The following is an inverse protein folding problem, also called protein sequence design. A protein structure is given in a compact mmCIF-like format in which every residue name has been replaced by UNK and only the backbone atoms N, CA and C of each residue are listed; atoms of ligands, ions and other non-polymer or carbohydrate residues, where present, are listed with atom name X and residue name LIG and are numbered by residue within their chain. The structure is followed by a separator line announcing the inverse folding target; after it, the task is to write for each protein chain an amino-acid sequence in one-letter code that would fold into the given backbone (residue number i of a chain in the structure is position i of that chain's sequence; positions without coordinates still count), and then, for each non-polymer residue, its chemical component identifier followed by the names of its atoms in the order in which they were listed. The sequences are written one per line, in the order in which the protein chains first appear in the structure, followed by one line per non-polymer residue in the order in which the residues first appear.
data_IF_548197563323
#
_entry.id   IF_548197563323
#
_cell.length_a   1.000
_cell.length_b   1.000
_cell.length_c   1.000
_cell.angle_alpha   90.00
_cell.angle_beta   90.00
_cell.angle_gamma   90.00
#
_symmetry.space_group_name_H-M   'P 1'
#
loop_
_entity.id
_entity.type
_entity.pdbx_description
1 polymer ?
#
# COMPACT_ATOMS: atom_id res chain seq x y z
N UNK A 1 -3.70 14.11 19.56
CA UNK A 1 -3.67 13.03 18.80
C UNK A 1 -3.55 12.98 17.59
N UNK A 2 -2.79 11.58 17.14
CA UNK A 2 -2.42 11.85 15.45
C UNK A 2 -4.27 11.19 15.34
N UNK A 3 -4.30 11.78 13.74
CA UNK A 3 -5.59 11.67 13.33
C UNK A 3 -5.52 10.20 12.62
N UNK A 4 -6.50 9.30 13.37
CA UNK A 4 -6.86 8.68 11.95
C UNK A 4 -7.02 8.17 10.36
N UNK A 5 -6.32 8.08 9.42
CA UNK A 5 -6.66 7.75 8.47
C UNK A 5 -7.28 6.93 7.62
N UNK A 6 -8.44 6.80 7.37
CA UNK A 6 -8.99 5.31 6.76
C UNK A 6 -8.77 5.55 5.27
N UNK A 7 -8.44 4.46 4.43
CA UNK A 7 -8.73 4.02 3.02
C UNK A 7 -9.54 3.38 2.73
N UNK A 8 -9.76 2.77 1.31
CA UNK A 8 -9.93 1.74 0.89
C UNK A 8 -9.34 1.35 -0.36
N UNK A 9 -8.98 0.34 -0.92
CA UNK A 9 -8.39 -0.38 -1.92
C UNK A 9 -9.60 -1.89 -2.85
N UNK A 10 -10.02 -1.17 -3.45
CA UNK A 10 -10.39 -2.67 -4.41
C UNK A 10 -10.38 -1.84 -5.95
N UNK A 11 -9.04 -2.34 -6.40
CA UNK A 11 -8.58 -2.36 -7.86
C UNK A 11 -9.32 -2.35 -9.13
N UNK A 12 -10.40 -3.83 -8.83
CA UNK A 12 -11.45 -3.74 -9.67
C UNK A 12 -12.46 -2.84 -10.18
N UNK A 13 -12.75 -2.08 -8.96
CA UNK A 13 -13.81 -1.00 -9.06
C UNK A 13 -12.96 0.35 -9.69
N UNK A 14 -11.25 0.49 -9.58
CA UNK A 14 -11.10 1.62 -9.74
C UNK A 14 -10.80 1.67 -10.80
N UNK A 15 -10.19 0.41 -11.91
CA UNK A 15 -9.55 0.15 -12.70
C UNK A 15 -10.38 0.04 -14.06
N UNK A 16 -12.13 0.44 -13.94
CA UNK A 16 -12.89 0.58 -14.79
C UNK A 16 -12.25 1.45 -16.47
N UNK A 17 -12.96 0.93 -17.49
CA UNK A 17 -12.65 1.51 -18.98
C UNK A 17 -13.56 2.58 -18.94
N UNK A 18 -14.35 2.75 -18.24
CA UNK A 18 -15.00 3.96 -18.61
C UNK A 18 -14.80 5.43 -17.66
N UNK A 19 -14.53 6.33 -18.23
CA UNK A 19 -13.86 7.32 -17.40
C UNK A 19 -14.74 7.86 -16.36
N UNK A 20 -16.42 8.11 -17.03
CA UNK A 20 -17.16 8.87 -16.54
C UNK A 20 -17.52 7.83 -14.71
N UNK A 21 -17.22 6.60 -15.01
CA UNK A 21 -18.38 5.41 -14.15
C UNK A 21 -17.10 5.41 -12.94
N UNK A 22 -15.35 5.73 -13.04
CA UNK A 22 -14.62 5.54 -12.78
C UNK A 22 -14.40 7.02 -11.73
N UNK A 23 -14.35 8.40 -12.49
CA UNK A 23 -14.55 9.44 -11.33
C UNK A 23 -15.84 9.55 -10.67
N UNK A 24 -16.92 8.75 -11.09
CA UNK A 24 -18.15 9.26 -10.24
C UNK A 24 -17.54 8.16 -8.37
N UNK A 25 -17.24 6.90 -9.03
CA UNK A 25 -16.61 5.97 -8.00
C UNK A 25 -15.87 7.36 -6.95
N UNK A 26 -14.62 7.52 -7.77
CA UNK A 26 -14.02 8.33 -6.65
C UNK A 26 -14.27 9.72 -6.31
N UNK A 27 -15.69 10.69 -6.80
CA UNK A 27 -16.07 11.38 -6.33
C UNK A 27 -17.22 10.73 -4.98
N UNK A 28 -16.96 9.83 -4.83
CA UNK A 28 -18.01 8.85 -3.81
C UNK A 28 -16.99 8.59 -2.93
N UNK A 29 -15.95 7.89 -2.82
CA UNK A 29 -14.86 8.13 -2.38
C UNK A 29 -14.96 9.14 -1.04
N UNK A 30 -14.59 10.49 -2.13
CA UNK A 30 -13.88 11.48 -1.32
C UNK A 30 -15.14 12.25 -0.62
N UNK A 31 -16.83 11.82 -1.33
CA UNK A 31 -17.78 12.30 -0.28
C UNK A 31 -17.85 11.52 0.71
N UNK A 32 -17.57 10.23 1.03
CA UNK A 32 -17.63 9.29 1.92
C UNK A 32 -16.87 9.48 3.12
N UNK A 33 -15.77 11.05 2.85
CA UNK A 33 -14.76 11.54 3.57
C UNK A 33 -13.56 10.32 3.99
N UNK A 34 -13.53 9.33 3.17
CA UNK A 34 -12.59 8.43 2.83
C UNK A 34 -10.78 8.86 2.28
N UNK A 35 -9.83 8.83 3.40
CA UNK A 35 -8.50 9.72 3.28
C UNK A 35 -7.42 9.62 1.97
N UNK A 36 -8.21 8.09 1.49
CA UNK A 36 -7.03 7.65 0.08
C UNK A 36 -7.48 6.32 -0.28
N UNK A 37 -7.27 6.12 -1.71
CA UNK A 37 -7.61 4.80 -2.71
C UNK A 37 -5.81 4.37 -2.45
N UNK A 38 -6.19 3.10 -2.29
CA UNK A 38 -4.80 2.08 -2.59
C UNK A 38 -5.13 1.52 -3.83
N UNK A 39 -4.28 1.36 -4.59
CA UNK A 39 -4.11 0.51 -5.49
C UNK A 39 -2.93 -1.05 -5.57
N UNK A 40 -3.00 -1.90 -5.59
CA UNK A 40 -1.80 -2.86 -6.22
C UNK A 40 -1.12 -2.74 -7.61
N UNK A 41 0.28 -3.59 -7.45
CA UNK A 41 1.41 -3.47 -8.77
C UNK A 41 1.45 -5.30 -8.61
N UNK A 42 0.74 -5.62 -10.20
CA UNK A 42 1.09 -7.09 -10.63
C UNK A 42 1.77 -7.02 -11.76
N UNK A 43 2.21 -7.40 -12.60
CA UNK A 43 2.77 -7.89 -13.68
C UNK A 43 1.88 -8.81 -14.62
N UNK A 44 1.84 -10.17 -13.80
CA UNK A 44 1.25 -11.15 -14.30
C UNK A 44 1.07 -12.18 -13.09
N UNK A 45 -0.03 -11.44 -12.10
CA UNK A 45 -0.17 -12.69 -10.82
C UNK A 45 -1.49 -13.24 -11.35
N UNK A 46 -0.93 -14.64 -10.50
CA UNK A 46 -1.52 -16.31 -10.69
C UNK A 46 -1.95 -16.47 -12.07
N UNK A 47 -1.30 -16.14 -12.95
CA UNK A 47 -2.22 -16.75 -14.51
C UNK A 47 -2.33 -15.58 -15.27
N UNK A 48 -1.43 -14.28 -15.11
CA UNK A 48 -1.96 -13.33 -15.80
C UNK A 48 -2.89 -12.40 -15.50
N UNK A 49 -2.96 -12.23 -14.38
CA UNK A 49 -3.84 -10.79 -13.95
C UNK A 49 -3.18 -9.72 -13.35
N UNK A 50 -3.65 -8.37 -13.10
CA UNK A 50 -2.69 -7.56 -12.35
C UNK A 50 -3.13 -6.36 -13.31
N UNK A 51 -1.89 -5.37 -13.09
CA UNK A 51 -2.26 -3.56 -13.51
C UNK A 51 -0.86 -3.27 -12.73
N UNK A 52 -0.38 -2.72 -13.80
CA UNK A 52 0.67 -1.60 -13.21
C UNK A 52 0.54 -0.63 -12.36
N UNK A 53 1.05 -0.44 -10.96
CA UNK A 53 0.58 0.41 -10.15
C UNK A 53 1.06 2.17 -10.10
N UNK A 54 2.07 1.95 -10.97
CA UNK A 54 2.33 3.25 -11.69
C UNK A 54 1.59 3.83 -12.59
N UNK A 55 1.14 3.56 -13.43
CA UNK A 55 0.43 3.54 -14.48
C UNK A 55 -1.41 3.37 -13.97
N UNK A 56 -1.68 3.18 -12.93
CA UNK A 56 -2.71 3.02 -12.57
C UNK A 56 -3.12 4.22 -11.53
N UNK A 57 -1.93 4.31 -10.78
CA UNK A 57 -2.18 5.47 -9.91
C UNK A 57 -2.00 6.48 -10.74
N UNK A 58 -1.88 6.97 -11.46
CA UNK A 58 -1.30 8.47 -12.49
C UNK A 58 -3.25 8.66 -13.44
N UNK A 59 -3.92 7.27 -13.78
CA UNK A 59 -4.80 6.98 -13.89
C UNK A 59 -5.87 7.82 -12.70
N UNK A 60 -5.89 7.51 -11.69
CA UNK A 60 -6.61 7.94 -10.69
C UNK A 60 -6.62 9.25 -10.30
N UNK A 61 -5.15 9.41 -9.90
CA UNK A 61 -4.96 10.76 -10.04
C UNK A 61 -5.25 11.85 -10.98
N UNK A 62 -5.25 11.70 -12.24
CA UNK A 62 -5.82 12.56 -13.18
C UNK A 62 -7.45 12.11 -13.28
N UNK A 63 -8.00 11.73 -12.68
CA UNK A 63 -9.20 11.14 -12.72
C UNK A 63 -10.21 12.13 -11.22
N UNK A 64 -9.67 12.77 -10.20
CA UNK A 64 -9.89 13.51 -9.10
C UNK A 64 -8.63 14.04 -9.10
N UNK A 65 -9.33 15.39 -8.20
CA UNK A 65 -8.36 16.93 -8.07
C UNK A 65 -8.01 16.63 -6.81
N UNK A 66 -8.24 15.98 -5.79
CA UNK A 66 -7.64 15.86 -4.52
C UNK A 66 -7.76 14.99 -3.81
N UNK A 67 -7.93 13.83 -3.96
CA UNK A 67 -8.20 12.15 -3.43
C UNK A 67 -6.73 12.20 -3.62
N UNK A 68 -5.55 11.43 -2.80
CA UNK A 68 -4.61 10.85 -2.61
C UNK A 68 -4.78 9.14 -3.06
N UNK A 69 -3.94 9.14 -3.45
CA UNK A 69 -3.45 7.77 -4.18
C UNK A 69 -2.40 6.99 -3.46
N UNK A 70 -2.45 5.65 -3.05
CA UNK A 70 -0.78 5.11 -2.24
C UNK A 70 -1.03 4.16 -3.27
N UNK A 71 -0.10 3.17 -3.99
CA UNK A 71 0.58 2.38 -4.29
C UNK A 71 0.99 0.79 -3.45
N UNK A 72 -0.10 0.17 -3.14
CA UNK A 72 0.34 -0.58 -2.05
C UNK A 72 0.57 -2.25 -2.03
N UNK A 73 1.16 -2.87 -2.38
CA UNK A 73 2.99 -1.75 -2.80
C UNK A 73 3.47 -2.51 -4.34
N UNK A 74 4.36 -1.45 -4.44
CA UNK A 74 4.93 -1.41 -5.77
C UNK A 74 5.95 -2.12 -5.64
N UNK A 75 6.42 -3.03 -6.84
CA UNK A 75 6.93 -4.30 -7.39
C UNK A 75 8.68 -3.90 -7.68
N UNK A 76 9.40 -2.49 -6.81
CA UNK A 76 10.53 -2.00 -7.15
C UNK A 76 11.64 -2.82 -7.75
N UNK A 77 11.79 -4.46 -7.56
CA UNK A 77 12.70 -5.11 -7.36
C UNK A 77 13.05 -6.05 -8.59
N UNK A 78 11.27 -5.53 -9.43
CA UNK A 78 11.26 -6.24 -10.88
C UNK A 78 11.42 -5.09 -11.80
N UNK A 79 12.05 -3.84 -11.04
CA UNK A 79 12.21 -2.47 -12.23
C UNK A 79 13.72 -1.94 -12.16
N UNK A 80 13.96 -1.21 -13.38
CA UNK A 80 14.98 -0.52 -13.48
C UNK A 80 15.26 0.70 -12.43
N UNK A 81 15.96 1.18 -11.38
CA UNK A 81 16.11 2.34 -10.55
C UNK A 81 16.03 3.77 -11.12
N UNK A 82 16.47 3.93 -12.38
CA UNK A 82 16.14 4.97 -13.17
C UNK A 82 14.93 5.53 -13.52
N UNK A 83 14.56 4.02 -14.08
CA UNK A 83 13.08 4.56 -14.82
C UNK A 83 12.01 4.59 -13.95
N UNK A 84 12.03 3.39 -12.37
CA UNK A 84 10.95 3.56 -11.27
C UNK A 84 11.44 5.53 -11.14
N UNK A 85 12.42 5.97 -10.62
CA UNK A 85 12.71 7.78 -10.18
C UNK A 85 11.46 8.41 -11.11
N UNK A 86 12.66 8.31 -12.43
CA UNK A 86 11.64 9.20 -13.29
C UNK A 86 10.29 8.58 -13.42
N UNK A 87 9.46 7.82 -13.61
CA UNK A 87 8.12 7.73 -13.70
C UNK A 87 7.46 8.40 -12.23
N UNK A 88 8.28 8.18 -10.99
CA UNK A 88 7.49 8.67 -9.40
C UNK A 88 7.93 9.98 -9.85
N UNK A 89 9.06 10.75 -10.21
CA UNK A 89 9.31 12.24 -10.36
C UNK A 89 8.18 12.64 -11.02
N UNK A 90 7.55 11.80 -12.29
CA UNK A 90 6.97 12.95 -13.15
C UNK A 90 5.42 12.85 -12.22
N UNK A 91 5.39 11.59 -11.90
CA UNK A 91 3.67 11.72 -11.43
C UNK A 91 3.82 12.63 -10.03
N UNK A 92 4.27 12.64 -8.93
CA UNK A 92 4.74 13.69 -8.35
C UNK A 92 4.47 15.10 -8.83
N UNK A 93 4.63 15.32 -9.73
CA UNK A 93 4.67 16.28 -10.28
C UNK A 93 3.34 16.62 -10.72
N UNK A 94 2.84 15.83 -11.68
CA UNK A 94 1.42 16.02 -12.15
C UNK A 94 0.68 15.90 -10.84
N UNK A 95 1.01 15.53 -9.58
CA UNK A 95 -0.26 15.55 -8.39
C UNK A 95 0.57 15.96 -7.36
N UNK A 96 1.04 17.08 -7.00
CA UNK A 96 1.73 17.31 -5.41
C UNK A 96 1.38 16.65 -4.56
N UNK A 97 1.72 16.22 -3.65
CA UNK A 97 1.33 15.41 -2.38
C UNK A 97 0.67 14.80 -2.39
N UNK A 98 -0.07 14.09 -3.34
CA UNK A 98 -1.39 13.62 -3.61
C UNK A 98 -0.48 11.49 -3.36
N UNK A 99 0.34 11.45 -3.62
CA UNK A 99 0.83 10.34 -4.01
C UNK A 99 1.75 9.42 -2.95
N UNK A 100 1.42 8.36 -2.33
CA UNK A 100 2.00 7.34 -1.86
C UNK A 100 2.56 5.98 -2.17
N UNK A 101 4.04 6.28 -1.51
CA UNK A 101 4.92 4.82 -2.30
C UNK A 101 5.27 3.80 -1.53
N UNK A 102 4.41 2.64 -1.38
CA UNK A 102 4.48 1.13 -0.79
C UNK A 102 5.33 0.61 -1.91
N UNK A 103 5.92 -0.07 -0.79
CA UNK A 103 7.36 -0.89 -1.87
C UNK A 103 7.85 -2.30 -1.28
N UNK A 104 7.22 -2.80 -2.19
CA UNK A 104 7.22 -4.66 -1.56
C UNK A 104 8.17 -5.31 -2.99
N UNK A 105 8.71 -7.05 -2.18
CA UNK A 105 9.62 -7.24 -2.80
C UNK A 105 9.35 -8.41 -3.77
N UNK A 106 7.62 -8.68 -3.76
CA UNK A 106 6.72 -9.77 -4.63
C UNK A 106 7.39 -10.89 -3.78
N UNK A 107 6.34 -11.96 -4.72
CA UNK A 107 6.85 -13.53 -4.32
C UNK A 107 6.19 -14.30 -4.03
N UNK A 108 4.95 -14.01 -3.59
CA UNK A 108 3.90 -14.98 -3.86
C UNK A 108 3.70 -16.05 -4.99
N UNK A 109 3.97 -15.02 -6.14
CA UNK A 109 3.96 -15.85 -7.28
C UNK A 109 5.22 -15.54 -7.80
N UNK A 110 6.26 -17.03 -7.74
CA UNK A 110 7.47 -17.17 -8.45
C UNK A 110 7.79 -16.92 -9.79
N UNK A 111 6.55 -16.84 -10.60
CA UNK A 111 6.26 -17.02 -11.99
C UNK A 111 6.63 -15.47 -12.90
N UNK A 112 5.83 -14.42 -11.98
CA UNK A 112 5.43 -13.43 -11.94
C UNK A 112 7.13 -12.67 -12.09
N UNK A 113 7.98 -13.27 -11.21
CA UNK A 113 8.79 -12.37 -11.30
C UNK A 113 9.89 -12.84 -12.49
N UNK A 114 10.03 -14.37 -12.31
CA UNK A 114 10.49 -14.76 -13.92
C UNK A 114 10.03 -14.39 -14.49
N UNK A 115 8.96 -14.19 -15.23
CA UNK A 115 8.54 -13.42 -16.39
C UNK A 115 8.79 -11.94 -16.47
N UNK A 116 9.22 -11.62 -15.08
CA UNK A 116 9.96 -9.95 -15.82
C UNK A 116 11.03 -9.51 -15.61
N UNK A 117 12.18 -11.17 -16.33
CA UNK A 117 13.42 -11.04 -16.49
C UNK A 117 14.12 -11.16 -14.85
N UNK A 118 13.35 -11.82 -14.03
CA UNK A 118 14.22 -11.36 -12.48
C UNK A 118 14.37 -12.71 -11.94
N UNK A 119 15.65 -13.11 -12.05
CA UNK A 119 15.56 -14.76 -10.67
C UNK A 119 15.25 -13.81 -9.39
N UNK A 120 14.05 -15.09 -8.77
CA UNK A 120 13.03 -14.83 -7.81
C UNK A 120 14.36 -15.21 -6.40
N UNK A 121 15.28 -15.36 -6.83
CA UNK A 121 16.03 -15.72 -5.70
C UNK A 121 17.13 -14.22 -5.17
N UNK A 122 17.04 -13.79 -6.39
CA UNK A 122 17.70 -12.37 -6.19
C UNK A 122 16.95 -11.36 -5.61
N UNK A 123 15.51 -11.06 -5.97
CA UNK A 123 14.31 -10.12 -5.88
C UNK A 123 14.96 -8.68 -5.10
N UNK A 124 15.28 -9.75 -3.68
CA UNK A 124 15.19 -9.09 -2.05
C UNK A 124 16.67 -7.98 -2.17
N UNK A 125 17.65 -8.94 -2.70
CA UNK A 125 19.17 -8.09 -3.03
C UNK A 125 18.55 -6.83 -4.43
N UNK A 126 17.96 -7.45 -5.19
CA UNK A 126 18.25 -6.21 -6.00
C UNK A 126 17.17 -5.21 -5.66
N UNK A 127 16.30 -5.29 -4.91
CA UNK A 127 15.15 -4.08 -3.80
C UNK A 127 16.22 -3.18 -3.12
N UNK A 128 17.27 -4.06 -2.43
CA UNK A 128 18.16 -3.89 -1.15
C UNK A 128 18.96 -2.53 -2.03
N UNK A 129 19.39 -3.08 -3.13
CA UNK A 129 20.19 -2.34 -3.93
C UNK A 129 19.22 -0.93 -4.78
N UNK A 130 18.41 -1.45 -5.36
CA UNK A 130 17.51 -0.22 -6.05
C UNK A 130 16.74 0.95 -4.89
N UNK A 131 16.37 0.78 -3.71
CA UNK A 131 15.83 1.62 -2.51
C UNK A 131 16.90 2.47 -2.38
N UNK A 132 18.28 2.49 -2.10
CA UNK A 132 18.41 3.86 -2.10
C UNK A 132 19.08 4.27 -2.75
N UNK A 133 19.29 3.86 -4.31
CA UNK A 133 19.50 4.62 -5.63
C UNK A 133 17.92 5.11 -5.86
N UNK A 134 16.75 5.05 -5.97
CA UNK A 134 15.39 5.73 -6.42
C UNK A 134 15.77 6.68 -4.96
N UNK A 135 15.81 6.73 -3.94
CA UNK A 135 16.08 7.74 -2.87
C UNK A 135 17.06 9.06 -3.42
N UNK A 136 17.72 8.48 -3.74
CA UNK A 136 18.93 9.68 -3.89
C UNK A 136 18.48 10.45 -5.29
N UNK A 137 18.09 9.77 -6.14
CA UNK A 137 17.74 10.19 -7.36
C UNK A 137 16.61 11.40 -7.55
N UNK A 138 15.37 10.41 -6.34
CA UNK A 138 13.98 11.53 -6.10
C UNK A 138 15.00 12.93 -5.36
N UNK A 139 15.52 12.55 -4.64
CA UNK A 139 15.79 13.72 -4.05
C UNK A 139 16.68 14.97 -5.17
N UNK A 140 16.59 14.54 -6.11
CA UNK A 140 17.69 15.28 -6.92
C UNK A 140 19.56 15.23 -7.06
N UNK A 141 19.65 14.37 -6.44
CA UNK A 141 21.02 13.96 -6.42
C UNK A 141 22.17 13.29 -7.51
N UNK A 142 23.05 13.71 -7.96
CA UNK A 142 23.72 12.93 -8.82
C UNK A 142 24.46 11.69 -8.07
N UNK A 143 24.04 10.70 -8.76
CA UNK A 143 24.22 9.50 -8.62
C UNK A 143 25.04 8.45 -9.71
N UNK A 144 26.25 7.87 -9.20
CA UNK A 144 27.04 7.01 -10.16
C UNK A 144 27.42 5.55 -8.95
N UNK A 145 26.88 4.75 -9.40
CA UNK A 145 26.67 3.31 -8.37
C UNK A 145 27.26 2.00 -9.71
N UNK A 146 27.94 1.32 -9.23
CA UNK A 146 28.47 -0.05 -9.81
C UNK A 146 28.30 -1.27 -8.61
N UNK A 147 26.94 -1.82 -9.08
CA UNK A 147 26.29 -2.79 -7.88
C UNK A 147 26.57 -3.95 -8.67
N UNK A 148 25.42 -5.03 -7.84
CA UNK A 148 25.63 -6.62 -8.75
C UNK A 148 23.96 -6.28 -9.80
N UNK A 149 23.27 -5.99 -9.63
CA UNK A 149 22.33 -5.55 -11.16
C UNK A 149 21.88 -4.15 -11.17
N UNK A 150 22.92 -3.10 -10.91
CA UNK A 150 22.37 -1.83 -11.11
C UNK A 150 23.52 -1.09 -11.83
N UNK A 151 23.56 -0.21 -13.02
CA UNK A 151 24.87 0.49 -13.20
C UNK A 151 24.42 1.96 -13.43
N UNK A 152 24.82 2.83 -12.31
CA UNK A 152 24.17 4.39 -12.63
C UNK A 152 25.93 5.00 -13.13
N UNK A 153 25.71 5.87 -14.39
CA UNK A 153 27.20 6.97 -14.46
C UNK A 153 26.30 8.50 -14.26
N UNK A 154 26.75 9.33 -13.61
CA UNK A 154 26.27 10.14 -13.53
C UNK A 154 25.06 10.91 -13.37
N UNK A 155 24.01 9.87 -13.06
CA UNK A 155 23.12 9.83 -13.03
C UNK A 155 21.52 10.75 -12.37
N UNK A 156 21.13 11.44 -13.28
CA UNK A 156 20.49 12.60 -11.99
C UNK A 156 18.85 12.61 -12.46
N UNK A 157 17.81 12.51 -11.75
CA UNK A 157 16.61 13.42 -11.88
C UNK A 157 15.85 14.52 -11.62
N UNK A 158 15.68 15.44 -12.11
CA UNK A 158 14.85 16.96 -12.07
C UNK A 158 13.94 17.00 -12.84
N UNK A 159 12.71 17.42 -12.34
CA UNK A 159 13.12 18.08 -11.21
C UNK A 159 12.44 17.22 -10.22
N UNK A 160 13.22 17.60 -8.75
CA UNK A 160 12.63 16.66 -7.47
C UNK A 160 11.50 16.91 -7.04
N UNK A 161 10.32 15.88 -6.99
CA UNK A 161 9.30 16.16 -6.15
C UNK A 161 9.55 16.99 -4.82
N UNK A 162 8.24 18.04 -4.97
CA UNK A 162 8.17 18.51 -3.69
C UNK A 162 6.81 19.01 -3.60
N UNK A 163 6.33 18.00 -2.89
CA UNK A 163 6.51 17.44 -1.59
C UNK A 163 7.39 16.49 -2.02
N UNK A 164 8.23 15.98 -0.99
CA UNK A 164 8.96 14.94 -1.71
C UNK A 164 7.61 13.66 -1.07
N UNK A 165 7.98 12.52 -2.10
CA UNK A 165 7.16 11.14 -2.16
C UNK A 165 7.35 10.54 -0.89
N UNK A 166 5.88 10.33 0.05
CA UNK A 166 6.45 9.29 1.06
C UNK A 166 6.72 7.83 0.77
N UNK A 167 7.41 7.36 1.53
CA UNK A 167 8.10 5.93 0.38
C UNK A 167 7.80 5.01 2.09
N UNK A 168 7.07 3.86 1.97
CA UNK A 168 6.86 3.05 3.01
C UNK A 168 7.02 1.92 2.68
N UNK A 169 7.40 0.73 3.57
CA UNK A 169 8.06 -0.53 3.06
C UNK A 169 7.28 -1.41 3.62
N UNK A 170 6.89 -2.32 2.68
CA UNK A 170 6.08 -3.70 2.72
C UNK A 170 6.63 -5.00 3.37
N UNK A 171 6.17 -5.48 4.12
CA UNK A 171 6.40 -6.94 4.43
C UNK A 171 6.25 -7.30 5.77
N UNK A 172 6.78 -8.79 6.22
CA UNK A 172 6.55 -9.07 7.75
C UNK A 172 8.18 -9.29 8.19
N UNK A 173 9.22 -9.62 7.84
CA UNK A 173 10.47 -10.55 7.85
C UNK A 173 10.97 -9.23 8.20
N UNK A 174 12.33 -9.61 8.99
CA UNK A 174 13.48 -8.69 9.47
C UNK A 174 13.97 -8.02 8.38
N UNK A 175 14.22 -8.54 7.12
CA UNK A 175 14.90 -7.40 6.11
C UNK A 175 13.56 -6.20 5.72
N UNK A 176 12.48 -6.21 5.84
CA UNK A 176 11.59 -5.31 5.74
C UNK A 176 11.61 -4.71 6.85
N UNK A 177 11.73 -4.98 7.88
CA UNK A 177 12.26 -4.36 9.34
C UNK A 177 13.95 -3.16 8.85
N UNK A 178 14.76 -4.11 8.53
CA UNK A 178 15.76 -3.05 8.46
C UNK A 178 15.37 -2.23 6.96
N UNK A 179 14.76 -2.27 6.36
CA UNK A 179 14.50 -1.96 4.90
C UNK A 179 13.68 -0.39 5.20
N UNK A 180 12.91 -0.42 5.95
CA UNK A 180 12.08 0.68 6.87
C UNK A 180 12.28 1.48 7.24
N UNK A 181 13.29 1.27 8.60
CA UNK A 181 14.58 1.86 9.43
C UNK A 181 15.62 2.33 8.84
N UNK A 182 16.25 1.89 7.48
CA UNK A 182 17.27 2.21 6.93
C UNK A 182 16.73 3.37 5.93
N UNK A 183 15.36 3.05 5.03
CA UNK A 183 15.15 3.40 4.04
C UNK A 183 13.81 4.37 3.71
N UNK A 184 12.71 3.81 5.13
CA UNK A 184 11.26 3.86 4.30
C UNK A 184 11.19 5.26 5.31
N UNK A 185 10.10 5.75 5.08
CA UNK A 185 9.70 6.85 5.77
C UNK A 185 8.41 6.52 7.18
N UNK A 186 8.08 4.85 6.52
CA UNK A 186 7.37 4.12 7.39
C UNK A 186 7.33 2.71 6.93
N UNK A 187 6.36 2.32 7.35
CA UNK A 187 6.24 0.19 7.21
C UNK A 187 4.47 0.42 6.78
N UNK A 188 3.93 -0.70 6.09
CA UNK A 188 2.92 -1.03 5.81
C UNK A 188 3.12 -2.63 6.13
N UNK A 189 2.02 -2.71 7.14
CA UNK A 189 1.78 -4.27 7.43
C UNK A 189 0.47 -4.58 6.55
N UNK A 190 0.37 -5.89 6.32
CA UNK A 190 -0.63 -6.62 6.25
C UNK A 190 -1.09 -8.26 6.34
N UNK A 191 -1.68 -8.63 6.90
CA UNK A 191 -1.89 -9.82 7.64
C UNK A 191 -0.76 -10.43 8.72
N UNK A 192 -1.06 -9.60 9.59
CA UNK A 192 -0.60 -9.41 10.61
C UNK A 192 -1.54 -9.23 11.78
N UNK A 193 -0.80 -9.41 13.48
CA UNK A 193 -2.27 -9.14 14.27
C UNK A 193 -1.56 -7.88 15.17
N UNK A 194 -2.14 -7.27 15.36
CA UNK A 194 -2.12 -5.94 16.31
C UNK A 194 -1.11 -5.97 17.59
N UNK A 195 -0.95 -6.81 17.67
CA UNK A 195 0.41 -7.14 18.46
C UNK A 195 1.64 -7.34 17.58
N UNK A 196 1.33 -8.16 16.55
CA UNK A 196 2.78 -8.06 15.20
C UNK A 196 2.70 -6.61 15.36
N UNK A 197 1.75 -5.69 15.08
CA UNK A 197 2.31 -4.70 14.35
C UNK A 197 3.27 -3.35 15.28
N UNK A 198 2.32 -4.16 16.58
CA UNK A 198 2.89 -3.01 17.90
C UNK A 198 4.39 -2.94 17.65
N UNK A 199 5.05 -4.54 17.45
CA UNK A 199 6.20 -5.30 17.90
C UNK A 199 6.54 -4.70 16.79
N UNK A 200 6.43 -5.23 15.34
CA UNK A 200 6.89 -4.17 14.06
C UNK A 200 7.64 -3.08 14.40
N UNK A 201 6.43 -1.71 14.43
CA UNK A 201 6.70 -0.67 14.97
C UNK A 201 7.80 -0.61 15.47
N UNK A 202 8.00 -1.05 16.84
CA UNK A 202 8.84 -0.72 18.25
C UNK A 202 10.43 -0.92 17.15
N UNK A 203 10.55 -2.34 16.94
CA UNK A 203 11.41 -2.20 16.37
C UNK A 203 12.10 -1.78 14.93
N UNK A 204 10.95 -1.46 13.88
CA UNK A 204 11.83 -0.34 13.14
C UNK A 204 11.88 1.36 13.69
N UNK A 205 11.85 1.45 14.82
CA UNK A 205 11.55 2.90 15.65
C UNK A 205 12.72 2.60 16.04
N UNK A 206 13.57 1.67 17.07
CA UNK A 206 14.69 1.32 17.36
C UNK A 206 15.80 1.21 16.53
N UNK A 207 15.55 0.55 15.16
CA UNK A 207 16.12 0.22 14.34
C UNK A 207 16.69 1.71 13.67
N UNK A 208 16.09 2.04 13.54
CA UNK A 208 15.95 3.72 12.90
C UNK A 208 17.18 4.63 13.93
N UNK A 209 16.53 4.88 14.96
CA UNK A 209 17.11 5.32 15.52
C UNK A 209 18.88 4.53 16.04
N UNK A 210 19.14 3.84 16.01
CA UNK A 210 20.42 3.00 16.10
C UNK A 210 21.30 3.29 15.02
N UNK A 211 20.59 3.51 13.58
CA UNK A 211 21.12 4.51 12.10
C UNK A 211 21.38 5.55 12.23
N UNK A 212 20.90 6.76 12.90
CA UNK A 212 20.74 8.44 13.62
C UNK A 212 20.12 8.66 12.68
N UNK A 213 19.03 7.96 11.50
CA UNK A 213 18.13 8.49 10.79
C UNK A 213 17.04 9.02 11.60
N UNK A 214 16.55 10.29 10.72
CA UNK A 214 14.96 10.61 11.23
C UNK A 214 14.25 9.69 11.34
N UNK A 215 13.15 9.74 12.64
CA UNK A 215 12.50 8.68 12.78
C UNK A 215 11.02 8.54 11.76
N UNK A 216 11.32 7.42 11.53
CA UNK A 216 9.93 6.77 10.49
C UNK A 216 8.41 7.14 11.03
N UNK A 217 7.88 8.23 10.51
CA UNK A 217 6.23 8.42 11.16
C UNK A 217 5.10 8.26 10.18
N UNK A 218 5.01 7.54 9.40
CA UNK A 218 3.88 6.49 8.50
C UNK A 218 4.02 5.60 8.79
N UNK A 219 3.24 4.91 9.65
CA UNK A 219 2.56 3.61 10.22
C UNK A 219 1.31 3.24 9.36
N UNK A 220 0.97 1.85 8.64
CA UNK A 220 -0.58 1.94 7.79
C UNK A 220 -0.40 0.59 8.34
N UNK A 221 -1.66 0.21 7.87
CA UNK A 221 -2.43 -1.48 7.42
C UNK A 221 -3.34 -1.71 6.56
N UNK A 222 -3.03 -2.41 5.78
CA UNK A 222 -4.14 -2.88 5.06
C UNK A 222 -5.06 -4.08 5.44
N UNK A 223 -6.34 -4.09 5.52
CA UNK A 223 -7.22 -5.42 6.37
C UNK A 223 -8.18 -5.56 4.93
N UNK A 224 -7.94 -6.79 4.60
CA UNK A 224 -9.34 -7.48 4.05
C UNK A 224 -10.34 -8.03 5.09
N UNK A 225 -11.84 -7.28 4.82
CA UNK A 225 -12.91 -7.52 5.54
C UNK A 225 -14.08 -7.70 4.67
N UNK A 226 -14.95 -8.26 5.28
CA UNK A 226 -16.32 -8.70 4.35
C UNK A 226 -17.68 -7.74 4.80
N UNK A 227 -17.87 -7.11 4.41
CA UNK A 227 -19.14 -6.12 5.00
C UNK A 227 -20.01 -6.39 4.16
N UNK A 228 -20.90 -6.86 5.43
CA UNK A 228 -22.49 -6.96 4.89
C UNK A 228 -23.04 -7.24 6.66
N UNK A 229 -24.35 -6.59 6.30
CA UNK A 229 -25.57 -6.72 7.59
C UNK A 229 -25.25 -8.05 8.63
N UNK A 230 -25.65 -9.48 7.74
CA UNK A 230 -25.41 -10.79 8.06
C UNK A 230 -23.45 -10.64 7.63
N UNK A 231 -22.81 -10.67 9.41
CA UNK A 231 -21.58 -11.40 9.20
C UNK A 231 -21.40 -12.95 8.45
N UNK A 232 -22.58 -14.04 8.51
CA UNK A 232 -21.96 -14.94 7.31
C UNK A 232 -21.91 -14.42 5.83
N UNK A 233 -22.86 -13.65 4.99
CA UNK A 233 -22.86 -13.35 4.29
C UNK A 233 -21.62 -12.63 3.60
N UNK A 234 -21.34 -11.87 5.08
CA UNK A 234 -20.17 -10.93 4.69
C UNK A 234 -18.44 -11.53 4.77
N UNK A 235 -18.36 -12.91 5.22
CA UNK A 235 -17.38 -14.06 5.60
C UNK A 235 -17.84 -14.38 3.71
N UNK A 236 -18.53 -14.82 3.31
CA UNK A 236 -18.55 -15.63 2.32
C UNK A 236 -18.36 -15.28 1.22
N UNK A 237 -18.45 -13.33 0.85
CA UNK A 237 -18.00 -12.64 0.18
C UNK A 237 -16.73 -12.33 0.23
N UNK A 238 -16.26 -12.36 1.72
CA UNK A 238 -15.02 -12.24 1.34
C UNK A 238 -13.98 -13.26 1.05
N UNK A 239 -14.35 -14.60 1.62
CA UNK A 239 -13.59 -16.04 1.12
C UNK A 239 -13.82 -15.99 -0.47
N UNK A 240 -14.75 -15.83 -0.97
CA UNK A 240 -14.64 -15.94 -2.58
C UNK A 240 -13.37 -14.82 -3.28
N UNK A 241 -13.61 -13.81 -2.60
CA UNK A 241 -12.70 -12.50 -3.18
C UNK A 241 -11.05 -12.80 -2.81
N UNK A 242 -10.95 -13.63 -1.27
CA UNK A 242 -9.64 -13.58 -1.13
C UNK A 242 -8.97 -15.18 -2.05
N UNK A 243 -9.62 -16.21 -2.11
CA UNK A 243 -9.98 -17.49 -2.82
C UNK A 243 -9.72 -17.46 -4.20
N UNK A 244 -9.97 -16.17 -4.98
CA UNK A 244 -9.83 -16.25 -6.26
C UNK A 244 -8.88 -15.34 -6.74
N UNK A 245 -8.18 -14.42 -5.69
CA UNK A 245 -7.21 -13.65 -5.58
C UNK A 245 -5.66 -14.46 -5.27
N UNK A 246 -5.50 -15.08 -3.86
CA UNK A 246 -4.53 -15.86 -3.64
C UNK A 246 -4.30 -17.22 -3.85
N UNK A 247 -5.80 -18.31 -4.11
CA UNK A 247 -5.73 -19.33 -4.27
C UNK A 247 -5.78 -20.15 -3.09
N UNK A 248 -5.95 -19.75 -2.24
CA UNK A 248 -5.49 -20.52 -0.66
C UNK A 248 -7.31 -20.18 -0.15
N UNK A 249 -7.11 -21.12 0.58
CA UNK A 249 -8.29 -21.31 1.54
C UNK A 249 -9.01 -20.14 2.33
N UNK A 250 -9.87 -19.54 2.56
CA UNK A 250 -9.76 -18.32 3.66
C UNK A 250 -9.78 -18.70 5.13
N UNK A 251 -9.74 -19.79 5.73
CA UNK A 251 -9.41 -20.41 6.91
C UNK A 251 -7.94 -19.71 7.37
N UNK A 252 -6.93 -19.51 6.27
CA UNK A 252 -5.52 -19.31 6.45
C UNK A 252 -5.57 -17.89 6.63
N UNK A 253 -6.80 -17.30 6.76
CA UNK A 253 -6.76 -15.55 6.95
C UNK A 253 -7.84 -14.99 7.85
N UNK A 254 -8.92 -16.46 8.33
CA UNK A 254 -10.30 -15.59 9.24
C UNK A 254 -9.79 -14.86 10.42
N UNK A 255 -8.51 -15.22 10.72
CA UNK A 255 -7.78 -14.27 12.50
C UNK A 255 -7.60 -13.17 12.00
N UNK A 256 -7.68 -12.78 10.33
CA UNK A 256 -6.20 -11.53 10.32
C UNK A 256 -7.28 -10.87 9.35
N UNK A 257 -8.53 -11.27 8.68
CA UNK A 257 -8.94 -10.76 7.72
C UNK A 257 -10.52 -10.96 8.42
N UNK A 258 -11.41 -10.03 9.10
CA UNK A 258 -12.66 -9.85 9.54
C UNK A 258 -13.88 -9.74 9.00
N UNK A 259 -14.98 -10.39 9.12
CA UNK A 259 -16.29 -10.56 8.24
C UNK A 259 -17.17 -9.98 9.48
N UNK A 260 -17.89 -8.82 9.18
CA UNK A 260 -19.61 -8.61 10.12
C UNK A 260 -19.88 -7.33 9.65
N UNK A 261 -20.39 -6.52 10.38
CA UNK A 261 -21.13 -4.77 10.42
C UNK A 261 -19.80 -4.01 10.26
N UNK A 262 -20.14 -2.66 9.70
CA UNK A 262 -19.22 -1.90 10.07
C UNK A 262 -18.71 -1.59 11.72
N UNK A 263 -19.48 -1.72 12.39
CA UNK A 263 -19.25 -1.81 13.71
C UNK A 263 -18.27 -2.78 14.49
N UNK A 264 -18.53 -4.26 14.01
CA UNK A 264 -17.61 -5.05 14.44
C UNK A 264 -15.97 -5.45 13.04
N UNK A 265 -16.39 -4.48 12.16
CA UNK A 265 -14.43 -4.25 11.70
C UNK A 265 -14.04 -3.30 12.48
N UNK A 266 -14.72 -2.00 12.81
CA UNK A 266 -14.11 -0.78 13.15
C UNK A 266 -13.37 -1.46 14.78
N UNK A 267 -14.34 -2.28 15.75
CA UNK A 267 -13.87 -2.82 16.74
C UNK A 267 -12.61 -4.21 16.46
N UNK A 268 -12.14 -4.48 15.53
CA UNK A 268 -11.14 -5.15 15.14
C UNK A 268 -10.34 -4.36 15.28
N UNK A 269 -10.36 -3.24 14.81
CA UNK A 269 -9.63 -2.24 14.01
C UNK A 269 -9.00 -1.45 15.07
N UNK A 270 -9.53 -1.05 16.52
CA UNK A 270 -9.09 -0.34 17.72
C UNK A 270 -7.69 -0.85 18.12
N UNK A 271 -7.09 -2.04 18.42
CA UNK A 271 -5.86 -2.40 18.67
C UNK A 271 -4.94 -2.38 17.62
N UNK A 272 -4.88 -2.26 16.56
CA UNK A 272 -4.17 -1.37 15.60
C UNK A 272 -4.05 0.07 15.24
N UNK A 273 -5.33 0.87 16.01
CA UNK A 273 -5.01 2.09 16.34
C UNK A 273 -4.19 2.43 17.48
N UNK A 274 -4.87 1.76 18.67
CA UNK A 274 -3.78 1.70 20.18
C UNK A 274 -1.99 1.57 19.49
N UNK A 275 -1.89 0.33 18.76
CA UNK A 275 -0.46 -0.19 18.38
C UNK A 275 0.10 1.16 17.47
N UNK A 276 -0.68 2.27 17.48
CA UNK A 276 -0.02 3.69 16.56
C UNK A 276 -0.07 3.40 14.90
N UNK A 277 -1.38 2.68 14.44
CA UNK A 277 -1.74 2.11 13.40
C UNK A 277 -2.22 3.93 12.80
N UNK A 278 -1.53 4.51 12.21
CA UNK A 278 -2.31 6.20 11.59
C UNK A 278 -2.49 6.31 10.07
N UNK A 279 -2.54 4.72 9.34
CA UNK A 279 -3.25 4.97 8.08
C UNK A 279 -3.43 3.56 8.17
N UNK A 280 -4.97 3.38 7.52
CA UNK A 280 -5.52 1.93 7.82
C UNK A 280 -6.36 2.03 6.24
N UNK A 281 -5.64 0.64 5.47
CA UNK A 281 -6.48 0.69 4.26
C UNK A 281 -7.39 -0.51 3.93
N UNK A 282 -8.91 -0.58 4.32
CA UNK A 282 -9.59 -1.63 4.02
C UNK A 282 -9.86 -2.23 2.52
N UNK A 283 -9.70 -3.47 2.22
CA UNK A 283 -9.90 -4.07 1.24
C UNK A 283 -11.39 -4.84 1.10
N UNK A 284 -12.47 -4.18 1.24
CA UNK A 284 -13.42 -4.70 1.54
C UNK A 284 -14.19 -6.17 0.19
N UNK A 285 -14.52 -6.56 0.99
CA UNK A 285 -15.62 -7.68 0.20
C UNK A 285 -17.02 -7.04 0.56
N UNK A 286 -17.91 -7.06 -0.46
CA UNK A 286 -19.50 -6.21 -0.39
C UNK A 286 -20.25 -6.79 -1.74
N UNK A 287 -21.22 -6.47 -1.63
CA UNK A 287 -22.27 -6.72 -2.87
C UNK A 287 -22.12 -6.30 -4.09
N UNK A 288 -21.95 -5.02 -3.66
CA UNK A 288 -21.27 -4.03 -4.91
C UNK A 288 -20.32 -2.99 -4.53
N UNK A 289 -19.68 -2.23 -5.38
CA UNK A 289 -18.63 -1.25 -5.17
C UNK A 289 -18.83 -0.03 -4.57
N UNK A 290 -20.09 0.22 -4.61
CA UNK A 290 -21.03 1.40 -4.14
C UNK A 290 -21.26 1.26 -2.61
N UNK A 291 -21.42 0.19 -2.39
CA UNK A 291 -22.01 -0.92 -0.91
C UNK A 291 -20.67 -0.77 -0.17
N UNK A 292 -19.50 -1.22 -0.86
CA UNK A 292 -18.24 -1.02 -0.01
C UNK A 292 -17.72 0.29 0.50
N UNK A 293 -18.05 1.16 -0.19
CA UNK A 293 -17.63 2.45 -0.34
C UNK A 293 -18.27 2.86 0.86
N UNK A 294 -19.84 2.87 1.15
CA UNK A 294 -20.30 3.32 2.27
C UNK A 294 -20.37 2.68 3.38
N UNK A 295 -19.98 1.49 3.21
CA UNK A 295 -19.60 0.35 4.65
C UNK A 295 -18.56 0.38 4.86
N UNK A 296 -17.44 0.88 4.47
CA UNK A 296 -15.75 1.48 4.27
C UNK A 296 -16.25 3.02 5.72
N UNK A 297 -17.34 3.60 4.81
CA UNK A 297 -17.48 4.88 5.33
C UNK A 297 -17.65 5.14 6.62
N UNK A 298 -18.81 3.93 7.33
CA UNK A 298 -19.24 3.78 8.36
C UNK A 298 -18.55 2.96 9.28
N UNK A 299 -17.70 2.30 8.62
CA UNK A 299 -16.28 1.75 9.41
C UNK A 299 -15.53 2.75 9.88
N UNK A 300 -14.96 3.68 9.26
CA UNK A 300 -14.28 4.88 9.64
C UNK A 300 -15.15 5.97 10.65
N UNK A 301 -16.10 5.93 10.38
CA UNK A 301 -17.19 6.66 11.83
C UNK A 301 -16.95 5.74 12.84
N UNK A 302 -17.44 4.78 13.02
CA UNK A 302 -17.03 3.88 14.13
C UNK A 302 -15.72 4.12 14.98
N UNK A 303 -14.44 3.89 14.06
CA UNK A 303 -13.28 4.07 14.50
C UNK A 303 -12.94 5.22 14.95
N UNK A 304 -13.11 6.47 14.77
CA UNK A 304 -13.13 7.60 14.86
C UNK A 304 -13.98 8.52 16.19
N UNK A 305 -15.09 7.65 16.37
CA UNK A 305 -16.32 8.20 17.56
C UNK A 305 -15.24 7.47 18.49
N UNK A 306 -14.67 6.12 18.72
CA UNK A 306 -13.72 5.90 19.69
C UNK A 306 -12.61 6.13 19.72
N UNK A 307 -11.90 6.59 18.77
CA UNK A 307 -10.83 6.95 19.38
C UNK A 307 -10.40 8.84 19.14
N UNK A 308 -11.80 9.67 19.29
CA UNK A 308 -12.08 10.51 20.12
C UNK A 308 -12.04 10.82 21.28
N UNK A 309 -12.90 9.94 21.74
CA UNK A 309 -12.84 9.38 23.41
C UNK A 309 -11.92 9.12 24.17
N UNK A 310 -10.64 9.07 23.82
CA UNK A 310 -9.49 8.13 23.91
C UNK A 310 -8.56 9.19 24.02
#
# INVERSE_FOLDING_TARGET
MATIKVGISDQDAFTLPDPHVRRRRLDRVAAAHLDHVTVGDHIAFHGGTGFDGLITASTLLASHDSLPVMVGVYLLGLRHPMLAARQLSTLAQAAPGRLTLGIGVAGEDRREVSNAGVDPGTRGRRLDEALPLVRRLLAGQEVSHQGEFFALEQARILPSPSPAVPIVIGGRGEAAIRRAAAFGDGWLGMFCSARRFAQTRSRILAAAAGLGRETPSWFGVNVWCGLDSDPERGRELLAAKMERLYRLPYEKFRYLAPAGTPKQVAEFLYPFAEAGAEHITLVPAGESAEAEIDAVAEVREHLLLVWSDL
#
